data_IF_730163512106
#
_entry.id   IF_730163512106
#
_cell.length_a   1.000
_cell.length_b   1.000
_cell.length_c   1.000
_cell.angle_alpha   90.00
_cell.angle_beta   90.00
_cell.angle_gamma   90.00
#
_symmetry.space_group_name_H-M   'P 1'
#
loop_
_entity.id
_entity.type
_entity.pdbx_description
1 polymer ?
#
# COMPACT_ATOMS: atom_id res chain seq x y z
N UNK A 1 58.21 -39.77 46.03
CA UNK A 1 59.27 -41.05 45.31
C UNK A 1 58.83 -41.68 44.43
N UNK A 2 59.55 -41.40 43.06
CA UNK A 2 59.36 -42.95 42.24
C UNK A 2 57.92 -42.47 41.26
N UNK A 3 58.41 -42.48 39.70
CA UNK A 3 57.66 -42.56 38.75
C UNK A 3 57.64 -43.69 38.33
N UNK A 4 56.60 -44.84 37.39
CA UNK A 4 56.63 -45.16 36.31
C UNK A 4 56.13 -44.68 35.13
N UNK A 5 56.32 -44.05 34.08
CA UNK A 5 55.99 -44.21 32.99
C UNK A 5 56.04 -45.21 32.21
N UNK A 6 54.61 -45.44 30.89
CA UNK A 6 54.51 -46.21 29.52
C UNK A 6 53.39 -45.33 29.03
N UNK A 7 54.52 -44.90 27.55
CA UNK A 7 53.53 -43.95 26.13
C UNK A 7 53.31 -45.64 25.64
N UNK A 8 51.81 -45.42 25.19
CA UNK A 8 51.31 -45.99 23.81
C UNK A 8 50.91 -44.64 22.46
N UNK A 9 51.22 -44.55 21.87
CA UNK A 9 50.33 -43.50 20.89
C UNK A 9 49.52 -44.31 19.92
N UNK A 10 48.45 -44.12 19.56
CA UNK A 10 47.96 -44.23 18.14
C UNK A 10 46.78 -42.95 18.45
N UNK A 11 47.17 -42.52 16.52
CA UNK A 11 46.33 -41.20 16.15
C UNK A 11 45.14 -41.93 15.69
N UNK A 12 43.91 -41.06 16.05
CA UNK A 12 43.29 -40.48 14.56
C UNK A 12 42.09 -39.98 15.04
N UNK A 13 41.45 -38.98 13.98
CA UNK A 13 40.59 -38.19 14.34
C UNK A 13 40.40 -36.75 15.11
N UNK A 14 41.15 -35.93 14.82
CA UNK A 14 40.37 -34.45 14.48
C UNK A 14 39.49 -34.27 14.18
N UNK A 15 38.01 -34.17 14.80
CA UNK A 15 36.95 -33.13 14.32
C UNK A 15 36.70 -32.21 15.22
N UNK A 16 36.77 -31.07 15.04
CA UNK A 16 36.52 -29.68 15.25
C UNK A 16 35.31 -29.76 14.44
N UNK A 17 34.37 -29.36 15.35
CA UNK A 17 33.04 -29.26 15.45
C UNK A 17 33.14 -27.71 14.67
N UNK A 18 33.31 -27.66 13.53
CA UNK A 18 33.25 -26.54 12.78
C UNK A 18 31.41 -26.52 12.33
N UNK A 19 30.62 -25.73 12.93
CA UNK A 19 29.23 -24.90 12.49
C UNK A 19 29.26 -25.18 11.31
N UNK A 20 29.01 -26.36 10.32
CA UNK A 20 29.08 -26.19 8.99
C UNK A 20 27.55 -25.88 8.88
N UNK A 21 27.18 -24.37 8.33
CA UNK A 21 26.05 -23.50 7.73
C UNK A 21 25.67 -24.51 6.58
N UNK A 22 24.76 -25.53 6.97
CA UNK A 22 23.92 -26.05 5.77
C UNK A 22 22.86 -25.20 5.03
N UNK A 23 23.55 -24.78 3.50
CA UNK A 23 23.15 -24.26 2.76
C UNK A 23 22.49 -24.78 1.64
N UNK A 24 21.71 -25.67 1.91
CA UNK A 24 20.71 -26.21 1.27
C UNK A 24 19.05 -26.04 1.80
N UNK A 25 19.24 -25.55 2.33
CA UNK A 25 17.61 -24.67 2.90
C UNK A 25 17.86 -23.41 1.92
N UNK A 26 16.82 -22.74 0.92
CA UNK A 26 16.11 -21.57 1.02
C UNK A 26 15.89 -21.40 2.10
N UNK A 27 15.86 -20.48 2.73
CA UNK A 27 15.25 -19.49 3.91
C UNK A 27 14.56 -18.83 3.40
N UNK A 28 12.81 -19.20 3.50
CA UNK A 28 12.65 -17.83 2.20
C UNK A 28 12.43 -16.42 3.05
N UNK A 29 13.18 -16.09 2.69
CA UNK A 29 13.68 -14.43 2.56
C UNK A 29 12.31 -13.80 2.16
N UNK A 30 11.44 -13.23 3.32
CA UNK A 30 10.50 -12.61 3.15
C UNK A 30 11.08 -11.64 2.25
N UNK A 31 10.39 -11.80 0.83
CA UNK A 31 10.48 -10.96 -0.61
C UNK A 31 9.93 -9.85 -0.61
N UNK A 32 11.11 -8.61 -0.31
CA UNK A 32 10.65 -7.72 -0.22
C UNK A 32 10.58 -7.52 -2.11
N UNK A 33 8.80 -7.76 -1.89
CA UNK A 33 7.92 -7.59 -3.47
C UNK A 33 8.87 -6.21 -3.83
N UNK A 34 9.17 -6.09 -5.12
CA UNK A 34 9.80 -4.52 -5.63
C UNK A 34 8.46 -4.30 -6.35
N UNK A 35 8.43 -3.20 -5.40
CA UNK A 35 7.66 -2.44 -5.43
C UNK A 35 6.94 -2.27 -6.93
N UNK A 36 5.83 -2.79 -7.45
CA UNK A 36 5.23 -2.67 -8.40
C UNK A 36 4.64 -1.10 -8.56
N UNK A 37 5.38 -0.39 -9.47
CA UNK A 37 4.52 1.75 -9.06
C UNK A 37 2.86 0.59 -9.43
N UNK A 38 2.35 1.62 -8.43
CA UNK A 38 0.71 0.85 -8.37
C UNK A 38 0.04 1.26 -9.45
N UNK A 39 -0.26 0.74 -10.37
CA UNK A 39 -1.45 1.52 -11.26
C UNK A 39 -2.39 1.87 -10.78
N UNK A 40 -2.38 2.84 -10.89
CA UNK A 40 -3.97 3.88 -10.86
C UNK A 40 -5.26 3.24 -11.54
N UNK A 41 -5.58 3.03 -10.36
CA UNK A 41 -7.38 2.12 -10.83
C UNK A 41 -8.13 3.21 -11.60
N UNK A 42 -8.68 2.59 -12.90
CA UNK A 42 -9.63 3.18 -13.49
C UNK A 42 -11.01 2.66 -12.88
N UNK A 43 -12.12 3.73 -12.28
CA UNK A 43 -13.32 3.40 -11.76
C UNK A 43 -14.55 3.87 -12.47
N UNK A 44 -14.04 3.98 -14.00
CA UNK A 44 -14.57 4.19 -15.34
C UNK A 44 -15.60 3.34 -15.03
N UNK A 45 -15.71 1.77 -15.17
CA UNK A 45 -16.41 1.10 -14.84
C UNK A 45 -17.75 0.98 -14.04
N UNK A 46 -17.60 1.49 -13.14
CA UNK A 46 -18.92 1.70 -12.06
C UNK A 46 -20.21 2.81 -12.98
N UNK A 47 -20.91 2.37 -12.81
CA UNK A 47 -22.58 2.74 -13.48
C UNK A 47 -22.14 3.99 -12.11
N UNK A 48 -22.70 5.35 -12.52
CA UNK A 48 -23.24 6.93 -12.78
C UNK A 48 -24.12 6.93 -12.15
N UNK A 49 -24.47 7.47 -11.01
CA UNK A 49 -25.65 8.14 -10.12
C UNK A 49 -26.48 8.61 -10.93
N UNK A 50 -28.08 9.06 -10.80
CA UNK A 50 -28.96 9.36 -11.85
C UNK A 50 -28.73 11.09 -12.16
N UNK A 51 -28.22 11.68 -11.09
CA UNK A 51 -27.61 12.84 -10.65
C UNK A 51 -26.58 13.31 -11.07
N UNK A 52 -25.76 12.61 -11.82
CA UNK A 52 -24.37 13.11 -12.39
C UNK A 52 -24.53 14.61 -12.46
N UNK A 53 -23.65 15.61 -11.95
CA UNK A 53 -23.42 17.13 -12.42
C UNK A 53 -22.43 17.38 -11.69
N UNK A 54 -22.12 18.87 -12.17
CA UNK A 54 -20.71 19.66 -11.44
C UNK A 54 -20.75 19.99 -10.20
N UNK A 55 -19.74 19.92 -9.12
CA UNK A 55 -19.19 20.21 -7.68
C UNK A 55 -20.67 19.25 -6.86
N UNK A 56 -21.48 18.08 -7.34
CA UNK A 56 -22.07 16.96 -6.73
C UNK A 56 -20.81 16.31 -6.05
N UNK A 57 -21.27 15.49 -4.83
CA UNK A 57 -20.84 14.56 -4.17
C UNK A 57 -20.86 13.23 -4.94
N UNK A 58 -19.50 12.71 -4.68
CA UNK A 58 -19.80 10.50 -4.82
C UNK A 58 -20.96 10.17 -3.79
N UNK A 59 -21.80 9.37 -4.07
CA UNK A 59 -23.07 8.67 -3.26
C UNK A 59 -21.91 7.62 -2.84
N UNK A 60 -22.81 7.04 -1.53
CA UNK A 60 -22.26 6.20 -0.78
C UNK A 60 -21.85 4.78 -1.46
N UNK A 61 -22.79 4.26 -2.49
CA UNK A 61 -22.29 2.99 -3.71
C UNK A 61 -21.22 3.24 -4.39
N UNK A 62 -21.13 4.67 -5.02
CA UNK A 62 -19.89 5.03 -5.94
C UNK A 62 -18.39 4.48 -5.19
N UNK A 63 -18.93 5.08 -3.30
CA UNK A 63 -17.35 5.40 -2.53
C UNK A 63 -17.12 3.71 -2.39
N UNK A 64 -18.33 3.11 -2.02
CA UNK A 64 -18.21 1.14 -1.56
C UNK A 64 -17.45 0.30 -2.81
N UNK A 65 -18.21 0.59 -4.10
CA UNK A 65 -17.63 -0.11 -5.34
C UNK A 65 -16.36 0.70 -5.85
N UNK A 66 -15.59 1.47 -5.03
CA UNK A 66 -14.27 2.21 -5.26
C UNK A 66 -13.87 1.32 -4.66
N UNK A 67 -14.10 1.02 -3.24
CA UNK A 67 -12.96 0.48 -2.24
C UNK A 67 -12.59 -0.98 -2.65
N UNK A 68 -13.59 -1.54 -3.20
CA UNK A 68 -13.86 -3.09 -3.83
C UNK A 68 -12.83 -3.65 -4.87
N UNK A 69 -13.32 -2.31 -6.27
CA UNK A 69 -12.43 -2.25 -7.20
C UNK A 69 -10.69 -1.87 -6.82
N UNK A 70 -10.62 -1.00 -5.61
CA UNK A 70 -9.12 -1.03 -5.22
C UNK A 70 -8.51 -1.99 -4.87
N UNK A 71 -9.08 -2.39 -3.91
CA UNK A 71 -8.51 -3.58 -3.00
C UNK A 71 -8.59 -4.73 -3.99
N UNK A 72 -9.34 -5.24 -5.16
CA UNK A 72 -9.26 -6.01 -5.89
C UNK A 72 -7.93 -6.02 -6.69
N UNK A 73 -7.57 -4.74 -7.30
CA UNK A 73 -6.35 -4.32 -7.89
C UNK A 73 -5.37 -4.40 -6.86
N UNK A 74 -5.42 -4.44 -6.02
CA UNK A 74 -4.41 -4.50 -4.82
C UNK A 74 -4.51 -5.79 -3.46
N UNK A 75 -4.25 -6.09 -4.16
CA UNK A 75 -3.98 -7.70 -3.07
C UNK A 75 -5.03 -7.81 -1.67
N UNK A 76 -5.87 -7.20 -1.79
CA UNK A 76 -6.55 -7.15 -0.61
C UNK A 76 -6.92 -5.91 0.21
N UNK A 77 -5.89 -5.01 -0.03
CA UNK A 77 -5.36 -3.61 0.49
C UNK A 77 -5.88 -2.37 -0.19
N UNK A 78 -6.24 -1.20 0.49
CA UNK A 78 -6.22 0.22 -0.37
C UNK A 78 -5.23 0.74 -0.83
N UNK A 79 -4.92 1.06 -1.52
CA UNK A 79 -3.92 1.96 -2.22
C UNK A 79 -4.13 2.91 -3.01
N UNK A 80 -3.23 4.48 -2.95
CA UNK A 80 -3.39 5.25 -3.51
C UNK A 80 -3.51 5.41 -4.37
N UNK A 81 -4.12 6.10 -5.45
CA UNK A 81 -4.33 6.12 -6.96
C UNK A 81 -3.24 7.15 -7.23
N UNK A 82 -2.49 8.10 -6.54
CA UNK A 82 -1.33 8.97 -7.02
C UNK A 82 -0.08 8.16 -7.05
N UNK A 83 0.63 7.44 -5.29
CA UNK A 83 1.31 6.75 -4.93
C UNK A 83 1.75 5.31 -4.84
N UNK A 84 0.38 5.27 -5.16
CA UNK A 84 -0.28 3.64 -4.28
C UNK A 84 0.47 3.03 -3.10
N UNK A 85 1.02 4.28 -2.02
CA UNK A 85 1.25 3.57 -0.89
C UNK A 85 0.09 3.34 0.05
N UNK A 86 -0.09 1.94 0.80
CA UNK A 86 -1.14 1.51 1.09
C UNK A 86 -1.89 2.29 2.09
N UNK A 87 -2.98 2.68 2.37
CA UNK A 87 -3.89 3.62 3.08
C UNK A 87 -4.34 3.33 4.45
N UNK A 88 -4.87 3.53 5.20
CA UNK A 88 -5.66 3.58 6.18
C UNK A 88 -7.41 3.78 6.27
N UNK A 89 -7.78 3.05 7.01
CA UNK A 89 -9.47 3.36 7.26
C UNK A 89 -9.26 4.59 7.92
N UNK A 90 -10.03 5.40 7.03
CA UNK A 90 -10.50 6.43 8.45
C UNK A 90 -11.62 6.81 9.60
N UNK A 91 -10.95 7.23 10.59
CA UNK A 91 -11.63 7.16 11.59
C UNK A 91 -12.53 8.18 11.51
N UNK A 92 -13.26 8.18 12.63
CA UNK A 92 -14.33 9.33 13.10
C UNK A 92 -13.68 10.35 12.64
N UNK A 93 -14.05 11.97 12.59
CA UNK A 93 -13.08 13.02 13.32
C UNK A 93 -13.97 12.72 15.08
N UNK A 94 -12.78 13.80 15.52
CA UNK A 94 -12.73 13.86 17.49
C UNK A 94 -12.27 14.85 17.32
N UNK A 95 -12.68 15.75 18.12
CA UNK A 95 -12.64 17.60 18.80
C UNK A 95 -11.15 17.46 18.92
N UNK A 96 -10.12 17.92 18.66
CA UNK A 96 -8.43 17.98 19.25
C UNK A 96 -7.97 16.89 18.70
N UNK A 97 -8.21 15.87 18.28
CA UNK A 97 -7.18 15.15 17.40
C UNK A 97 -7.15 15.15 16.07
N UNK A 98 -5.98 14.86 16.20
CA UNK A 98 -5.75 15.12 14.18
C UNK A 98 -5.03 13.57 13.27
N UNK A 99 -6.43 13.46 13.00
CA UNK A 99 -6.51 12.44 11.65
C UNK A 99 -5.10 11.91 10.81
N UNK A 100 -5.21 10.91 10.69
CA UNK A 100 -3.83 10.37 10.09
C UNK A 100 -3.36 10.90 9.04
N UNK A 101 -2.34 10.91 8.18
CA UNK A 101 -2.30 11.78 7.17
C UNK A 101 -2.34 10.67 5.79
N UNK A 102 -1.90 9.26 6.00
CA UNK A 102 -1.94 8.43 5.01
C UNK A 102 -3.90 7.53 5.01
N UNK A 103 -4.85 7.93 5.86
CA UNK A 103 -6.45 7.94 5.80
C UNK A 103 -6.91 8.19 4.58
N UNK A 104 -7.38 7.18 4.06
CA UNK A 104 -7.86 7.18 2.58
C UNK A 104 -8.92 8.41 2.13
N UNK A 105 -9.62 9.02 1.62
CA UNK A 105 -10.56 10.00 1.11
C UNK A 105 -10.69 9.32 -0.51
N UNK A 106 -11.92 9.91 -0.86
CA UNK A 106 -12.61 9.75 -2.21
C UNK A 106 -12.05 11.29 -2.66
N UNK A 107 -11.45 11.31 -3.66
CA UNK A 107 -11.79 12.98 -4.33
C UNK A 107 -11.86 13.12 -5.61
N UNK A 108 -11.79 14.03 -6.16
CA UNK A 108 -12.16 14.49 -7.49
C UNK A 108 -10.66 14.62 -8.59
N UNK A 109 -10.60 13.80 -9.61
CA UNK A 109 -9.81 14.32 -10.49
C UNK A 109 -9.90 15.72 -11.01
N UNK A 110 -10.65 16.23 -11.53
CA UNK A 110 -10.75 17.46 -11.92
C UNK A 110 -11.68 18.20 -10.77
N UNK A 111 -11.29 18.43 -9.86
CA UNK A 111 -11.86 19.46 -8.75
C UNK A 111 -13.45 20.14 -8.75
N UNK A 112 -13.82 20.11 -7.73
CA UNK A 112 -15.18 20.44 -7.96
C UNK A 112 -15.37 22.20 -8.24
N UNK A 113 -14.64 22.79 -7.69
CA UNK A 113 -14.30 24.17 -7.89
C UNK A 113 -14.25 24.39 -9.05
N UNK A 114 -13.76 23.58 -10.01
CA UNK A 114 -13.57 23.43 -11.92
C UNK A 114 -14.32 22.81 -12.16
N UNK A 115 -15.68 22.67 -11.78
CA UNK A 115 -16.69 22.19 -12.31
C UNK A 115 -16.67 20.84 -12.56
N UNK A 116 -15.54 19.90 -11.58
CA UNK A 116 -15.52 18.10 -11.74
C UNK A 116 -16.94 18.05 -11.19
N UNK A 117 -17.53 16.88 -11.94
CA UNK A 117 -18.65 15.81 -11.42
C UNK A 117 -18.34 14.98 -10.57
N UNK A 118 -19.52 14.57 -10.28
CA UNK A 118 -19.66 13.33 -9.30
C UNK A 118 -19.78 12.05 -10.30
N UNK A 119 -19.43 12.03 -11.61
CA UNK A 119 -18.91 10.75 -12.31
C UNK A 119 -17.88 10.14 -11.78
N UNK A 120 -18.13 8.51 -12.34
CA UNK A 120 -16.89 7.61 -11.53
C UNK A 120 -15.48 7.84 -12.20
N UNK A 121 -15.61 7.88 -13.25
CA UNK A 121 -14.21 8.30 -14.02
C UNK A 121 -13.47 9.58 -13.60
N UNK A 122 -14.53 10.50 -12.97
CA UNK A 122 -13.85 11.49 -12.58
C UNK A 122 -13.34 11.49 -10.50
N UNK A 123 -12.96 9.85 -10.40
CA UNK A 123 -13.34 9.65 -8.78
C UNK A 123 -11.82 9.05 -8.82
N UNK A 124 -11.36 9.75 -7.61
CA UNK A 124 -9.87 8.93 -7.39
C UNK A 124 -9.91 8.98 -5.77
N UNK A 125 -9.01 7.78 -5.10
CA UNK A 125 -8.71 7.67 -3.86
C UNK A 125 -7.35 8.04 -3.66
N UNK A 126 -7.11 8.81 -2.74
CA UNK A 126 -6.07 9.77 -2.04
C UNK A 126 -5.63 9.50 -0.71
N UNK A 127 -4.89 9.38 -0.11
CA UNK A 127 -4.13 10.07 1.07
C UNK A 127 -4.89 11.27 1.49
N UNK A 128 -4.89 11.44 2.80
CA UNK A 128 -5.12 12.98 2.66
C UNK A 128 -4.19 13.95 3.02
N UNK A 129 -3.12 13.57 2.96
CA UNK A 129 -1.79 14.20 3.05
C UNK A 129 -1.77 14.63 1.39
N UNK A 130 -1.81 13.62 0.35
CA UNK A 130 -2.13 13.93 -1.24
C UNK A 130 -3.21 15.16 -1.61
N UNK A 131 -4.20 13.99 -0.76
CA UNK A 131 -5.33 15.11 -1.28
C UNK A 131 -5.21 17.05 -0.53
N UNK A 132 -4.35 16.98 0.37
CA UNK A 132 -4.20 18.57 0.50
C UNK A 132 -3.22 19.11 -0.32
N UNK A 133 -1.72 18.55 -0.82
CA UNK A 133 -1.24 18.80 -1.57
C UNK A 133 -1.58 19.01 -3.20
N UNK A 134 -2.48 17.84 -3.60
CA UNK A 134 -3.16 19.06 -4.69
C UNK A 134 -4.24 19.73 -5.07
N UNK A 135 -4.30 20.44 -4.24
CA UNK A 135 -5.14 21.99 -4.22
C UNK A 135 -6.66 22.16 -5.45
N UNK A 136 -7.16 23.01 -5.18
CA UNK A 136 -8.66 22.89 -5.57
C UNK A 136 -8.36 23.96 -7.32
N UNK A 137 -7.27 24.32 -7.66
CA UNK A 137 -6.70 25.14 -8.56
C UNK A 137 -6.52 24.61 -9.35
N UNK A 138 -6.19 22.93 -9.91
CA UNK A 138 -6.27 22.17 -11.00
C UNK A 138 -7.46 21.93 -11.74
N UNK A 139 -7.18 23.04 -13.20
CA UNK A 139 -7.32 23.01 -14.52
C UNK A 139 -6.60 21.82 -15.37
N UNK A 140 -7.20 20.68 -15.09
CA UNK A 140 -7.08 19.97 -16.21
C UNK A 140 -7.11 19.96 -17.58
N UNK A 141 -6.23 21.27 -18.17
CA UNK A 141 -6.35 21.57 -19.15
C UNK A 141 -6.09 20.16 -20.40
N UNK A 142 -7.54 19.71 -21.01
CA UNK A 142 -7.32 18.72 -21.64
C UNK A 142 -6.51 19.13 -23.39
N UNK A 143 -5.57 18.26 -23.15
CA UNK A 143 -4.76 18.40 -24.60
C UNK A 143 -5.37 17.74 -25.82
#
# INVERSE_FOLDING_TARGET
MLAKASNRLEKSGEALVENHVDLSNPVIESGAQKARAPAKVDYSSIENPPNVGPGKDFTLRQKQEVLELNKAANDGVVRSDASGVELVRPQKSQCGVTPYLNEWQFYHVKPKSCDGSNCSSNLQILSRQENRAKSDNQRIIDE
#
